data_IF_529332086241
#
_entry.id   IF_529332086241
#
_cell.length_a   1.000
_cell.length_b   1.000
_cell.length_c   1.000
_cell.angle_alpha   90.00
_cell.angle_beta   90.00
_cell.angle_gamma   90.00
#
_symmetry.space_group_name_H-M   'P 1'
#
loop_
_entity.id
_entity.type
_entity.pdbx_description
1 polymer ?
#
# COMPACT_ATOMS: atom_id res chain seq x y z
N UNK A 1 -25.35 -29.82 -14.96
CA UNK A 1 -25.35 -28.34 -15.33
C UNK A 1 -25.97 -27.91 -14.06
N UNK A 2 -25.00 -26.86 -13.08
CA UNK A 2 -25.86 -26.02 -12.70
C UNK A 2 -26.74 -24.30 -12.92
N UNK A 3 -27.53 -24.20 -12.64
CA UNK A 3 -28.20 -23.32 -13.44
C UNK A 3 -27.93 -22.05 -12.71
N UNK A 4 -28.03 -21.21 -13.96
CA UNK A 4 -27.58 -19.85 -13.86
C UNK A 4 -28.57 -19.15 -12.64
N UNK A 5 -28.02 -18.17 -11.67
CA UNK A 5 -28.67 -18.00 -10.50
C UNK A 5 -30.12 -16.62 -11.55
N UNK A 6 -31.18 -15.95 -10.89
CA UNK A 6 -31.90 -14.77 -11.83
C UNK A 6 -30.82 -13.55 -11.33
N UNK A 7 -30.67 -13.02 -11.99
CA UNK A 7 -30.12 -11.14 -12.66
C UNK A 7 -30.26 -10.65 -11.18
N UNK A 8 -31.17 -10.79 -9.98
CA UNK A 8 -31.01 -10.34 -8.83
C UNK A 8 -30.29 -10.93 -7.55
N UNK A 9 -29.65 -12.07 -7.88
CA UNK A 9 -29.21 -12.88 -6.75
C UNK A 9 -27.79 -12.80 -7.52
N UNK A 10 -27.48 -12.81 -9.30
CA UNK A 10 -26.41 -13.23 -9.46
C UNK A 10 -25.60 -11.42 -9.17
N UNK A 11 -26.21 -10.45 -8.94
CA UNK A 11 -26.08 -8.42 -8.80
C UNK A 11 -25.84 -8.87 -7.61
N UNK A 12 -26.72 -9.30 -6.62
CA UNK A 12 -25.99 -9.45 -5.21
C UNK A 12 -24.74 -9.84 -4.66
N UNK A 13 -24.59 -10.81 -5.82
CA UNK A 13 -23.21 -11.49 -5.29
C UNK A 13 -22.15 -10.70 -5.62
N UNK A 14 -22.54 -10.86 -6.92
CA UNK A 14 -21.13 -9.56 -7.42
C UNK A 14 -21.12 -8.17 -6.97
N UNK A 15 -22.13 -7.71 -6.40
CA UNK A 15 -21.36 -6.62 -4.99
C UNK A 15 -20.86 -7.02 -3.47
N UNK A 16 -21.16 -8.33 -3.54
CA UNK A 16 -20.47 -8.69 -2.29
C UNK A 16 -19.01 -9.28 -2.62
N UNK A 17 -18.88 -9.40 -3.61
CA UNK A 17 -17.33 -9.94 -3.86
C UNK A 17 -16.82 -8.85 -4.05
N UNK A 18 -17.00 -7.58 -5.01
CA UNK A 18 -16.72 -6.10 -5.17
C UNK A 18 -16.32 -5.51 -3.71
N UNK A 19 -17.70 -5.53 -2.69
CA UNK A 19 -17.11 -4.99 -1.38
C UNK A 19 -15.86 -5.82 -0.60
N UNK A 20 -15.46 -7.01 -1.03
CA UNK A 20 -14.71 -8.12 -0.28
C UNK A 20 -13.83 -7.71 -1.18
N UNK A 21 -13.24 -7.87 -2.30
CA UNK A 21 -12.33 -7.17 -3.12
C UNK A 21 -11.91 -5.70 -2.48
N UNK A 22 -12.70 -4.79 -2.55
CA UNK A 22 -12.27 -3.56 -1.58
C UNK A 22 -11.63 -3.19 -0.90
N UNK A 23 -11.92 -4.32 0.38
CA UNK A 23 -11.68 -4.70 1.93
C UNK A 23 -10.33 -5.48 1.75
N UNK A 24 -10.22 -6.32 1.06
CA UNK A 24 -8.87 -6.86 0.89
C UNK A 24 -7.81 -6.69 0.11
N UNK A 25 -7.99 -5.33 -0.87
CA UNK A 25 -7.22 -4.13 -1.38
C UNK A 25 -6.54 -3.19 -0.36
N UNK A 26 -7.26 -2.74 0.76
CA UNK A 26 -7.41 -1.57 1.48
C UNK A 26 -6.59 -2.89 2.52
N UNK A 27 -6.58 -3.91 3.30
CA UNK A 27 -5.89 -4.43 4.19
C UNK A 27 -4.56 -4.91 3.47
N UNK A 28 -4.69 -5.30 2.35
CA UNK A 28 -3.02 -5.72 1.77
C UNK A 28 -2.24 -4.02 1.47
N UNK A 29 -2.71 -3.11 1.20
CA UNK A 29 -2.04 -1.77 1.05
C UNK A 29 -1.67 -1.59 2.59
N UNK A 30 -2.56 -1.47 3.47
CA UNK A 30 -2.11 -1.76 5.24
C UNK A 30 -0.84 -2.59 5.48
N UNK A 31 -1.37 -3.84 5.31
CA UNK A 31 -0.34 -4.95 5.31
C UNK A 31 1.10 -4.42 4.47
N UNK A 32 1.34 -3.75 3.72
CA UNK A 32 2.54 -3.43 2.93
C UNK A 32 3.31 -2.01 3.56
N UNK A 33 2.26 -0.92 4.09
CA UNK A 33 3.45 -0.24 4.82
C UNK A 33 3.52 -0.69 6.27
N UNK A 34 3.00 -1.78 6.82
CA UNK A 34 3.55 -2.35 7.89
C UNK A 34 4.85 -3.22 7.93
N UNK A 35 4.83 -3.72 6.67
CA UNK A 35 6.26 -4.02 6.60
C UNK A 35 7.32 -3.24 6.19
N UNK A 36 6.61 -2.59 5.67
CA UNK A 36 8.18 -1.03 5.04
C UNK A 36 8.52 -0.78 6.74
N UNK A 37 7.42 -0.40 7.79
CA UNK A 37 7.62 -0.04 9.00
C UNK A 37 8.09 -1.14 9.82
N UNK A 38 8.02 -2.10 10.19
CA UNK A 38 8.70 -2.91 10.40
C UNK A 38 10.49 -3.24 10.01
N UNK A 39 10.29 -3.31 8.80
CA UNK A 39 11.86 -3.19 8.39
C UNK A 39 12.74 -1.83 8.62
N UNK A 40 12.17 -0.58 9.23
CA UNK A 40 12.62 0.56 9.12
C UNK A 40 12.88 0.82 10.75
N UNK A 41 11.79 -0.27 11.22
CA UNK A 41 12.18 -0.24 12.65
C UNK A 41 13.69 -1.65 13.34
N UNK A 42 14.05 -1.89 12.13
CA UNK A 42 15.08 -3.07 12.28
C UNK A 42 14.34 -4.65 12.37
N UNK A 43 13.21 -5.16 12.28
CA UNK A 43 13.05 -6.08 12.01
C UNK A 43 13.22 -7.10 10.87
N UNK A 44 14.05 -8.22 10.44
CA UNK A 44 14.64 -9.10 9.85
C UNK A 44 13.56 -9.62 8.96
N UNK A 45 14.13 -8.97 7.26
CA UNK A 45 13.06 -9.78 6.60
C UNK A 45 12.54 -11.11 6.57
N UNK A 46 13.27 -12.07 7.17
CA UNK A 46 12.98 -13.23 7.42
C UNK A 46 11.83 -13.58 8.24
N UNK A 47 11.96 -12.78 9.27
CA UNK A 47 11.15 -13.09 10.36
C UNK A 47 9.70 -12.16 10.26
N UNK A 48 9.71 -11.08 9.21
CA UNK A 48 8.68 -10.87 8.88
C UNK A 48 8.08 -11.84 7.57
N UNK A 49 8.72 -12.39 7.18
CA UNK A 49 8.04 -13.28 6.11
C UNK A 49 7.66 -14.94 6.51
N UNK A 50 7.70 -14.85 7.93
CA UNK A 50 6.96 -16.12 8.81
C UNK A 50 6.02 -15.43 8.88
N UNK A 51 5.57 -14.10 9.04
CA UNK A 51 4.35 -13.84 9.96
C UNK A 51 3.36 -13.04 8.67
N UNK A 52 3.63 -13.15 7.50
CA UNK A 52 3.06 -12.32 6.28
C UNK A 52 2.71 -13.70 5.18
N UNK A 53 2.24 -13.19 4.68
CA UNK A 53 1.70 -14.29 3.37
C UNK A 53 2.78 -13.98 2.26
N UNK A 54 3.87 -13.48 2.30
CA UNK A 54 4.83 -12.74 1.80
C UNK A 54 6.06 -13.88 1.40
N UNK A 55 6.94 -13.88 0.74
CA UNK A 55 8.60 -14.24 0.12
C UNK A 55 9.25 -13.13 0.69
N UNK A 56 10.36 -13.54 1.32
CA UNK A 56 11.60 -12.63 2.24
C UNK A 56 11.75 -11.77 1.04
N UNK A 57 12.02 -12.11 -0.35
CA UNK A 57 11.93 -11.45 -1.77
C UNK A 57 11.19 -10.27 -2.04
N UNK A 58 9.68 -10.41 -1.67
CA UNK A 58 8.43 -10.05 -2.05
C UNK A 58 8.48 -8.89 -0.93
N UNK A 59 9.01 -9.10 0.19
CA UNK A 59 8.45 -7.80 1.27
C UNK A 59 10.04 -7.21 1.54
N UNK A 60 11.02 -7.56 0.67
CA UNK A 60 12.33 -6.01 0.38
C UNK A 60 11.76 -5.36 -0.58
N UNK A 61 11.00 -5.84 -1.72
CA UNK A 61 10.69 -5.45 -2.84
C UNK A 61 9.53 -4.23 -2.43
N UNK A 62 8.37 -4.72 -1.53
CA UNK A 62 7.42 -4.14 -0.59
C UNK A 62 8.33 -2.58 -0.14
N UNK A 63 9.08 -3.14 1.06
CA UNK A 63 9.70 -1.78 1.63
C UNK A 63 10.50 -1.17 0.66
N UNK A 64 11.49 -1.58 -0.13
CA UNK A 64 12.17 -0.46 -1.18
C UNK A 64 11.12 0.12 -2.08
N UNK A 65 10.44 -0.05 -2.58
CA UNK A 65 9.38 0.16 -3.01
C UNK A 65 8.47 1.47 -2.13
N UNK A 66 8.19 1.28 -1.15
CA UNK A 66 7.62 2.24 -0.25
C UNK A 66 8.38 3.06 0.32
N UNK A 67 10.17 2.86 0.97
CA UNK A 67 10.90 3.23 1.57
C UNK A 67 11.38 5.12 0.29
N UNK A 68 10.97 4.10 -1.34
CA UNK A 68 11.47 5.28 -2.35
C UNK A 68 10.03 6.29 -2.15
N UNK A 69 9.19 5.80 -2.56
CA UNK A 69 7.83 6.24 -2.39
C UNK A 69 7.88 7.65 -1.86
N UNK A 70 8.22 7.32 -0.29
CA UNK A 70 8.16 7.88 1.04
C UNK A 70 9.39 9.42 0.23
N UNK A 71 10.70 8.73 0.26
CA UNK A 71 11.28 9.74 0.14
C UNK A 71 11.27 11.06 -1.51
N UNK A 72 10.46 10.06 -2.32
CA UNK A 72 10.14 11.38 -3.28
C UNK A 72 9.33 12.03 -2.67
N UNK A 73 7.90 11.94 -1.98
CA UNK A 73 7.53 13.11 -1.09
C UNK A 73 7.79 14.05 -0.56
N UNK A 74 9.21 13.59 0.06
CA UNK A 74 9.73 14.47 1.04
C UNK A 74 11.18 15.23 0.34
N UNK A 75 11.17 14.72 -0.60
CA UNK A 75 12.24 15.60 -1.93
C UNK A 75 11.59 16.58 -2.44
N UNK A 76 10.22 17.01 -1.94
CA UNK A 76 9.58 17.95 -2.88
C UNK A 76 8.64 19.08 -1.94
N UNK A 77 9.45 19.90 -1.05
CA UNK A 77 9.62 21.26 -1.54
C UNK A 77 9.72 22.10 -1.28
N UNK A 78 9.04 22.99 -1.78
CA UNK A 78 8.81 23.98 -2.91
C UNK A 78 10.21 24.89 -1.70
N UNK A 79 11.26 25.27 -2.32
CA UNK A 79 12.28 26.11 -1.87
C UNK A 79 11.19 27.46 -1.36
N UNK A 80 11.25 28.13 -0.28
CA UNK A 80 10.98 29.48 -0.59
C UNK A 80 11.69 30.76 -1.17
N UNK A 81 10.89 30.85 -2.15
CA UNK A 81 11.32 32.26 -2.79
C UNK A 81 12.44 33.15 -1.64
N UNK A 82 13.26 33.62 -2.50
CA UNK A 82 14.40 34.78 -1.79
C UNK A 82 13.45 36.03 -1.55
N UNK A 83 13.23 36.68 -0.55
CA UNK A 83 12.23 38.00 -0.34
C UNK A 83 13.26 39.06 -0.90
N UNK A 84 12.87 39.49 -2.40
CA UNK A 84 13.76 40.51 -3.08
C UNK A 84 12.54 41.94 -2.37
N UNK A 85 13.69 42.17 -1.29
CA UNK A 85 13.15 43.82 -0.70
C UNK A 85 13.93 44.14 -1.29
N UNK A 86 13.41 45.54 -1.51
CA UNK A 86 13.98 46.41 -2.22
C UNK A 86 14.24 47.52 -0.99
N UNK A 87 15.26 48.16 -0.81
CA UNK A 87 15.31 49.45 -0.52
C UNK A 87 16.69 50.69 -0.72
N UNK A 88 16.75 51.19 -1.77
CA UNK A 88 17.37 52.57 -1.25
C UNK A 88 16.46 53.73 -2.50
#
# INVERSE_FOLDING_TARGET
MTPRPDPQTEAAWLRKLERATSAHERARATLEELIADARAAGVPLMTVAKHTPYSREWARKIADKIDAERAARHGTSPAAQPDSGSST
#
